data_IF_051603293836
#
_entry.id   IF_051603293836
#
_cell.length_a   1.000
_cell.length_b   1.000
_cell.length_c   1.000
_cell.angle_alpha   90.00
_cell.angle_beta   90.00
_cell.angle_gamma   90.00
#
_symmetry.space_group_name_H-M   'P 1'
#
loop_
_entity.id
_entity.type
_entity.pdbx_description
1 polymer ?
#
# COMPACT_ATOMS: atom_id res chain seq x y z
N UNK A 1 11.17 -6.21 25.73
CA UNK A 1 10.07 -6.35 25.33
C UNK A 1 10.32 -5.61 24.19
N UNK A 2 10.32 -5.75 22.79
CA UNK A 2 10.07 -5.56 21.70
C UNK A 2 8.20 -4.52 21.32
N UNK A 3 8.58 -3.15 20.86
CA UNK A 3 7.38 -2.01 21.75
C UNK A 3 6.22 -1.89 21.01
N UNK A 4 6.01 -3.70 20.13
CA UNK A 4 4.98 -3.68 19.39
C UNK A 4 4.17 -5.17 19.98
N UNK A 5 4.22 -5.57 20.52
CA UNK A 5 3.66 -6.82 21.32
C UNK A 5 2.72 -6.09 21.91
N UNK A 6 1.43 -6.08 21.60
CA UNK A 6 -0.07 -6.15 21.56
C UNK A 6 -0.80 -7.54 22.69
N UNK A 7 -1.08 -7.31 23.41
CA UNK A 7 -1.48 -8.61 24.08
C UNK A 7 -2.43 -9.75 23.23
N UNK A 8 -3.09 -9.10 22.26
CA UNK A 8 -3.69 -10.00 21.23
C UNK A 8 -3.02 -9.93 19.36
N UNK A 9 -2.80 -11.67 19.42
CA UNK A 9 -2.67 -11.76 17.60
C UNK A 9 -2.96 -10.83 17.20
N UNK A 10 -2.84 -10.46 15.93
CA UNK A 10 -3.62 -9.49 14.82
C UNK A 10 -4.46 -10.73 14.15
N UNK A 11 -5.26 -10.20 13.34
CA UNK A 11 -6.35 -11.24 13.29
C UNK A 11 -5.62 -11.27 11.43
N UNK A 12 -4.76 -10.77 10.56
CA UNK A 12 -4.15 -10.73 9.80
C UNK A 12 -2.74 -9.76 9.48
N UNK A 13 -1.92 -10.42 8.97
CA UNK A 13 -0.39 -9.52 8.86
C UNK A 13 -0.53 -9.31 6.92
N UNK A 14 0.09 -7.83 6.85
CA UNK A 14 0.11 -7.83 5.43
C UNK A 14 2.03 -7.80 5.25
N UNK A 15 2.45 -8.46 4.85
CA UNK A 15 4.33 -7.84 4.12
C UNK A 15 4.20 -7.36 3.27
N UNK A 16 4.74 -5.77 3.33
CA UNK A 16 5.48 -4.94 2.49
C UNK A 16 6.81 -4.90 2.21
N UNK A 17 7.23 -3.84 1.66
CA UNK A 17 8.39 -3.61 1.35
C UNK A 17 8.47 -2.03 1.20
N UNK A 18 10.18 -1.82 1.08
CA UNK A 18 10.23 0.05 0.75
C UNK A 18 9.56 0.45 -0.82
N UNK A 19 8.84 1.14 -0.83
CA UNK A 19 8.84 1.49 -2.37
C UNK A 19 9.63 2.71 -2.83
N UNK A 20 9.78 3.83 -2.49
CA UNK A 20 11.20 4.66 -2.60
C UNK A 20 11.76 5.21 -1.27
N UNK A 21 12.64 6.07 -1.84
CA UNK A 21 13.32 6.86 -0.72
C UNK A 21 12.56 7.57 0.34
N UNK A 22 11.43 8.16 0.35
CA UNK A 22 10.35 8.45 0.90
C UNK A 22 10.11 8.27 2.09
N UNK A 23 9.74 6.51 1.79
CA UNK A 23 9.44 5.54 3.10
C UNK A 23 10.37 5.52 3.69
N UNK A 24 11.96 5.59 3.66
CA UNK A 24 13.11 5.26 4.89
C UNK A 24 12.77 6.50 5.43
N UNK A 25 11.71 7.91 5.13
CA UNK A 25 12.13 8.84 6.51
C UNK A 25 10.91 8.68 7.25
N UNK A 26 10.31 7.86 7.18
CA UNK A 26 8.43 7.25 7.56
C UNK A 26 8.80 6.23 8.73
N UNK A 27 9.85 5.47 8.95
CA UNK A 27 10.24 4.69 9.72
C UNK A 27 10.73 4.92 10.82
N UNK A 28 10.53 4.69 12.17
CA UNK A 28 10.53 4.95 13.62
C UNK A 28 12.38 5.25 13.90
N UNK A 29 12.63 4.40 13.28
CA UNK A 29 14.61 4.49 13.43
C UNK A 29 15.37 5.49 12.38
N UNK A 30 14.38 6.14 11.41
CA UNK A 30 15.13 6.78 10.56
C UNK A 30 15.75 8.08 10.83
N UNK A 31 15.21 8.88 12.01
CA UNK A 31 16.41 10.10 12.47
C UNK A 31 17.35 9.72 12.82
N UNK A 32 17.31 8.73 13.77
CA UNK A 32 18.55 8.09 14.30
C UNK A 32 19.95 7.60 13.49
N UNK A 33 19.14 7.08 12.33
CA UNK A 33 19.67 6.15 11.54
C UNK A 33 20.75 7.08 10.50
N UNK A 34 19.85 8.46 10.05
CA UNK A 34 20.24 9.38 9.50
C UNK A 34 21.07 10.00 9.88
N UNK A 35 20.90 10.89 11.08
CA UNK A 35 22.03 11.65 12.23
C UNK A 35 23.63 10.82 11.79
N UNK A 36 23.61 9.28 11.66
CA UNK A 36 25.08 8.93 12.01
C UNK A 36 24.86 8.56 10.12
N UNK A 37 24.43 8.57 9.24
CA UNK A 37 25.10 8.50 7.86
C UNK A 37 25.83 9.50 6.93
N UNK A 38 26.14 9.03 6.43
CA UNK A 38 27.65 10.06 5.62
C UNK A 38 26.74 10.39 4.48
N UNK A 39 25.98 10.50 4.71
CA UNK A 39 25.10 10.90 3.27
C UNK A 39 23.73 9.95 2.59
N UNK A 40 22.69 10.36 1.39
CA UNK A 40 21.60 9.47 1.25
C UNK A 40 21.66 8.08 1.16
N UNK A 41 22.87 7.92 0.44
CA UNK A 41 23.23 6.69 -0.13
C UNK A 41 23.75 5.45 0.76
N UNK A 42 24.30 6.16 2.13
CA UNK A 42 24.81 5.28 2.98
C UNK A 42 23.66 5.27 3.91
N UNK A 43 22.78 6.06 4.08
CA UNK A 43 21.43 5.96 4.94
C UNK A 43 20.21 5.19 4.19
N UNK A 44 20.22 4.92 3.33
CA UNK A 44 19.57 4.42 1.99
C UNK A 44 20.42 2.91 2.74
N UNK A 45 21.46 2.60 2.29
CA UNK A 45 22.07 1.06 2.62
C UNK A 45 22.13 0.78 4.19
N UNK A 46 22.33 1.67 4.91
CA UNK A 46 21.51 1.23 6.72
C UNK A 46 20.34 0.93 6.94
N UNK A 47 19.37 1.84 6.59
CA UNK A 47 17.89 1.43 6.45
C UNK A 47 17.64 -0.34 5.88
N UNK A 48 17.82 -0.35 4.73
CA UNK A 48 18.05 -1.43 3.64
C UNK A 48 18.85 -2.63 4.63
N UNK A 49 19.82 -2.43 5.85
CA UNK A 49 20.37 -3.42 6.22
C UNK A 49 19.65 -3.84 7.66
N UNK A 50 18.38 -3.09 8.17
CA UNK A 50 17.44 -3.46 9.49
C UNK A 50 16.84 -4.73 8.91
N UNK A 51 16.48 -5.23 9.98
CA UNK A 51 15.65 -6.47 10.04
C UNK A 51 14.33 -5.84 9.76
N UNK A 52 13.34 -6.51 9.06
CA UNK A 52 11.79 -6.39 8.51
C UNK A 52 11.15 -6.37 10.31
N UNK A 53 9.95 -5.00 10.27
CA UNK A 53 9.80 -4.63 11.59
C UNK A 53 8.50 -4.46 11.51
N UNK A 54 7.83 -4.43 12.49
CA UNK A 54 6.18 -4.23 12.18
C UNK A 54 6.37 -2.75 11.89
N UNK A 55 5.83 -1.97 11.25
CA UNK A 55 5.70 -0.81 10.50
C UNK A 55 4.25 0.10 11.39
N UNK A 56 3.26 -0.72 11.25
CA UNK A 56 1.74 -0.10 12.17
C UNK A 56 0.65 -0.86 12.17
N UNK A 57 -0.24 -0.28 12.47
CA UNK A 57 -1.56 -1.13 12.59
C UNK A 57 -2.78 -1.05 11.61
N UNK A 58 -3.73 -1.31 11.58
CA UNK A 58 -4.66 -1.60 10.65
C UNK A 58 -5.83 -1.85 11.37
N UNK A 59 -6.76 -1.28 12.12
CA UNK A 59 -7.83 -0.81 12.52
C UNK A 59 -9.32 -0.59 11.66
N UNK A 60 -10.53 -1.64 11.62
CA UNK A 60 -11.49 -1.01 10.87
C UNK A 60 -12.41 -0.72 12.13
N UNK A 61 -13.00 0.50 12.05
CA UNK A 61 -13.86 1.09 12.99
C UNK A 61 -13.30 0.86 14.12
N UNK A 62 -14.59 0.81 15.23
CA UNK A 62 -14.42 0.66 16.34
C UNK A 62 -14.42 -1.53 16.43
N UNK A 63 -14.35 -2.12 15.75
CA UNK A 63 -14.39 -3.33 15.27
C UNK A 63 -13.05 -4.19 16.10
N UNK A 64 -13.47 -5.34 16.27
CA UNK A 64 -12.37 -5.68 17.09
C UNK A 64 -11.25 -6.17 16.27
N UNK A 65 -11.62 -6.42 15.01
CA UNK A 65 -10.41 -6.79 13.89
C UNK A 65 -9.28 -5.96 13.86
N UNK A 66 -8.33 -6.19 14.27
CA UNK A 66 -6.70 -5.68 14.19
C UNK A 66 -6.00 -6.37 13.26
N UNK A 67 -5.17 -5.45 12.26
CA UNK A 67 -4.19 -6.26 11.34
C UNK A 67 -2.75 -5.82 11.82
N UNK A 68 -1.39 -6.11 11.15
CA UNK A 68 -0.81 -5.35 10.80
C UNK A 68 0.34 -5.29 9.58
N UNK A 69 1.20 -4.27 9.24
CA UNK A 69 1.81 -4.34 8.37
C UNK A 69 3.35 -4.80 8.78
N UNK A 70 3.80 -5.45 8.28
CA UNK A 70 5.22 -5.71 8.46
C UNK A 70 6.52 -5.63 7.44
N UNK A 71 7.13 -4.40 7.55
CA UNK A 71 8.10 -4.13 5.83
C UNK A 71 9.31 -4.75 6.18
N UNK A 72 9.64 -5.27 5.09
CA UNK A 72 10.78 -5.96 4.50
C UNK A 72 11.49 -4.79 4.28
N UNK A 73 12.50 -4.48 4.85
CA UNK A 73 13.33 -3.27 4.39
C UNK A 73 14.50 -3.66 3.09
N UNK A 74 13.73 -3.87 2.44
CA UNK A 74 14.31 -3.76 1.04
C UNK A 74 13.98 -2.81 0.06
N UNK A 75 14.56 -2.53 -0.84
CA UNK A 75 14.16 -1.75 -2.43
C UNK A 75 13.47 -2.58 -3.20
N UNK A 76 12.94 -1.95 -4.32
CA UNK A 76 12.05 -2.98 -5.17
C UNK A 76 13.27 -3.69 -6.10
N UNK A 77 14.29 -2.95 -7.06
CA UNK A 77 15.46 -4.21 -7.29
C UNK A 77 16.00 -4.40 -6.36
N UNK A 78 16.93 -4.48 -5.09
CA UNK A 78 16.73 -5.32 -4.22
C UNK A 78 16.02 -6.78 -4.29
N UNK A 79 15.23 -6.30 -4.17
CA UNK A 79 13.78 -7.69 -3.73
C UNK A 79 13.85 -7.96 -4.68
N UNK A 80 13.87 -7.99 -5.76
CA UNK A 80 13.32 -8.76 -7.35
C UNK A 80 14.92 -9.07 -7.83
N UNK A 81 16.53 -8.46 -7.35
CA UNK A 81 17.35 -9.01 -7.46
C UNK A 81 18.03 -10.60 -6.84
N UNK A 82 17.15 -10.96 -6.29
CA UNK A 82 17.17 -12.53 -5.72
C UNK A 82 17.78 -12.20 -4.47
N UNK A 83 18.55 -11.51 -4.07
CA UNK A 83 19.14 -11.18 -2.82
C UNK A 83 18.33 -10.74 -1.31
N UNK A 84 16.76 -10.48 -1.98
CA UNK A 84 15.84 -9.53 -1.40
C UNK A 84 14.87 -11.23 -0.47
N UNK A 85 15.17 -12.68 -1.17
CA UNK A 85 14.21 -13.81 -0.66
C UNK A 85 14.26 -14.54 1.17
N UNK A 86 15.63 -14.16 1.49
CA UNK A 86 15.96 -13.83 2.63
C UNK A 86 15.03 -13.16 3.60
N UNK A 87 15.41 -11.64 3.52
CA UNK A 87 14.60 -11.00 4.22
C UNK A 87 13.20 -11.11 3.76
N UNK A 88 12.44 -11.55 2.94
CA UNK A 88 11.17 -12.04 2.60
C UNK A 88 10.89 -12.95 3.51
N UNK A 89 12.03 -14.21 3.94
CA UNK A 89 11.99 -14.75 5.08
C UNK A 89 11.27 -14.56 6.91
N UNK A 90 12.31 -13.12 6.76
CA UNK A 90 12.58 -12.93 7.73
C UNK A 90 10.96 -11.84 8.32
N UNK A 91 10.78 -11.47 7.31
CA UNK A 91 9.45 -10.84 7.44
C UNK A 91 8.60 -12.21 7.98
N UNK A 92 8.79 -12.80 7.06
CA UNK A 92 7.75 -13.75 7.43
C UNK A 92 7.48 -14.40 8.68
N UNK A 93 8.66 -15.09 9.31
CA UNK A 93 8.91 -15.14 10.67
C UNK A 93 8.79 -13.94 11.86
N UNK A 94 8.61 -12.72 11.22
CA UNK A 94 7.98 -12.07 11.97
C UNK A 94 6.42 -11.94 11.84
N UNK A 95 5.64 -11.86 10.86
CA UNK A 95 4.06 -12.31 10.55
C UNK A 95 4.07 -13.77 11.60
N UNK A 96 4.66 -14.81 11.41
CA UNK A 96 4.89 -15.83 12.45
C UNK A 96 4.40 -15.74 13.91
N UNK A 97 5.71 -14.68 14.39
CA UNK A 97 5.89 -14.39 15.83
C UNK A 97 4.86 -13.50 16.53
N UNK A 98 3.90 -12.94 15.19
CA UNK A 98 2.89 -11.97 16.04
C UNK A 98 1.75 -12.94 16.52
N UNK A 99 1.49 -14.25 15.65
CA UNK A 99 0.78 -15.08 15.69
C UNK A 99 -0.68 -14.78 14.79
N UNK A 100 -0.01 -14.52 13.96
CA UNK A 100 -1.37 -14.16 12.77
C UNK A 100 -1.73 -15.35 11.76
N UNK A 101 -3.24 -15.81 11.92
CA UNK A 101 -3.60 -16.70 10.89
C UNK A 101 -3.95 -16.55 9.65
N UNK A 102 -3.89 -14.98 8.79
CA UNK A 102 -3.56 -14.82 7.68
C UNK A 102 -2.74 -13.81 7.35
N UNK A 103 -2.22 -14.36 6.27
CA UNK A 103 -0.79 -13.54 6.29
C UNK A 103 -1.07 -12.93 4.30
N UNK A 104 -1.14 -11.40 4.19
CA UNK A 104 -0.97 -11.00 2.71
C UNK A 104 0.04 -10.70 2.33
N UNK A 105 0.27 -10.98 1.07
CA UNK A 105 1.65 -10.60 0.59
C UNK A 105 1.21 -9.49 -0.17
N UNK A 106 1.50 -7.75 0.18
CA UNK A 106 1.61 -6.62 -0.35
C UNK A 106 3.05 -6.54 -1.17
N UNK A 107 2.33 -5.50 -2.49
CA UNK A 107 3.85 -5.11 -3.37
C UNK A 107 3.93 -6.07 -4.01
N UNK A 108 5.82 -5.79 -3.89
CA UNK A 108 6.44 -6.71 -4.84
C UNK A 108 6.34 -8.21 -3.97
N UNK A 109 6.17 -8.40 -2.68
CA UNK A 109 6.68 -9.71 -2.35
C UNK A 109 6.07 -10.88 -3.16
N UNK A 110 4.95 -10.64 -3.33
CA UNK A 110 3.95 -11.78 -4.07
C UNK A 110 4.99 -11.65 -5.65
N UNK A 111 5.77 -10.87 -6.57
CA UNK A 111 6.13 -11.48 -7.41
C UNK A 111 7.88 -12.01 -7.18
N UNK A 112 8.30 -10.96 -5.90
CA UNK A 112 9.91 -11.88 -5.36
C UNK A 112 9.83 -13.32 -5.15
N UNK A 113 8.53 -13.64 -4.72
CA UNK A 113 8.09 -14.85 -3.97
C UNK A 113 7.62 -16.25 -4.88
N UNK A 114 7.77 -15.93 -6.26
CA UNK A 114 6.75 -16.65 -7.21
C UNK A 114 5.22 -16.72 -7.31
N UNK A 115 4.42 -15.70 -6.81
CA UNK A 115 3.27 -15.74 -6.41
C UNK A 115 2.87 -15.80 -4.56
N UNK A 116 4.22 -16.38 -3.74
CA UNK A 116 3.79 -17.03 -2.84
C UNK A 116 4.33 -18.59 -2.99
N UNK A 117 4.77 -19.11 -3.99
CA UNK A 117 4.83 -20.21 -4.14
C UNK A 117 5.99 -20.90 -2.96
N UNK A 118 7.38 -19.78 -2.93
CA UNK A 118 8.73 -20.52 -2.36
C UNK A 118 8.04 -20.06 -0.80
N UNK A 119 7.72 -19.63 -0.21
CA UNK A 119 7.02 -19.21 1.53
C UNK A 119 5.92 -20.46 1.92
N UNK A 120 5.36 -21.03 0.89
CA UNK A 120 5.08 -22.35 1.26
C UNK A 120 5.39 -23.40 2.57
N UNK A 121 6.81 -23.61 2.23
CA UNK A 121 7.33 -24.61 2.96
C UNK A 121 7.93 -23.64 4.37
N UNK A 122 7.55 -22.52 4.55
CA UNK A 122 7.68 -21.77 6.03
C UNK A 122 6.40 -22.38 6.45
N UNK A 123 5.32 -22.28 5.88
CA UNK A 123 4.37 -22.02 6.38
C UNK A 123 3.81 -23.10 7.52
N UNK A 124 3.66 -22.76 9.12
CA UNK A 124 2.66 -24.14 9.61
C UNK A 124 1.85 -23.94 9.46
N UNK A 125 1.30 -25.34 10.20
CA UNK A 125 -0.43 -25.63 9.59
C UNK A 125 -1.61 -24.89 10.61
N UNK A 126 -2.42 -24.40 9.47
CA UNK A 126 -3.37 -23.45 10.01
C UNK A 126 -3.13 -21.57 9.65
N UNK A 127 -1.66 -21.23 9.10
CA UNK A 127 -1.86 -20.31 8.45
C UNK A 127 -2.16 -19.99 7.24
N UNK A 128 -2.77 -19.06 6.44
CA UNK A 128 -3.25 -19.07 4.82
C UNK A 128 -2.49 -17.70 4.66
N UNK A 129 -1.80 -18.13 3.25
CA UNK A 129 -0.92 -17.17 2.32
C UNK A 129 -1.64 -16.57 1.38
N UNK A 130 -2.26 -15.45 1.11
CA UNK A 130 -2.75 -14.93 -0.06
C UNK A 130 -1.62 -13.54 -0.79
N UNK A 131 -1.70 -14.00 -1.77
CA UNK A 131 -1.05 -13.23 -2.65
C UNK A 131 -1.75 -11.85 -3.22
N UNK A 132 -2.78 -11.53 -2.69
CA UNK A 132 -3.65 -10.17 -2.75
C UNK A 132 -4.27 -9.90 -5.00
N UNK A 133 -3.55 -10.72 -5.46
CA UNK A 133 -3.77 -10.56 -6.67
C UNK A 133 -5.29 -10.05 -7.12
N UNK A 134 -6.35 -11.16 -6.96
CA UNK A 134 -7.63 -11.73 -6.83
C UNK A 134 -8.40 -10.60 -6.93
N UNK A 135 -8.29 -10.05 -5.70
CA UNK A 135 -8.85 -8.55 -4.57
C UNK A 135 -8.23 -7.55 -5.70
N UNK A 136 -7.24 -7.50 -5.86
CA UNK A 136 -6.82 -6.61 -6.85
C UNK A 136 -7.30 -6.42 -8.05
N UNK A 137 -7.39 -7.20 -8.64
CA UNK A 137 -8.08 -7.73 -10.00
C UNK A 137 -9.78 -6.78 -10.35
N UNK A 138 -10.35 -6.90 -9.20
CA UNK A 138 -11.68 -6.61 -8.52
C UNK A 138 -11.48 -5.28 -8.43
N UNK A 139 -10.43 -4.63 -7.62
CA UNK A 139 -10.49 -3.01 -7.49
C UNK A 139 -10.31 -2.66 -8.99
N UNK A 140 -9.06 -3.07 -9.87
CA UNK A 140 -9.21 -2.97 -10.75
C UNK A 140 -10.17 -2.35 -12.20
N UNK A 141 -10.81 -3.63 -11.85
CA UNK A 141 -12.51 -3.52 -12.43
C UNK A 141 -13.36 -2.34 -11.87
N UNK A 142 -13.33 -2.08 -10.47
CA UNK A 142 -13.94 -0.97 -10.03
C UNK A 142 -13.59 0.16 -10.52
N UNK A 143 -12.15 0.58 -10.55
CA UNK A 143 -11.82 1.77 -11.15
C UNK A 143 -11.73 1.98 -12.69
N UNK A 144 -12.02 1.06 -13.03
CA UNK A 144 -12.23 1.22 -14.36
C UNK A 144 -13.57 1.57 -14.96
N UNK A 145 -14.48 1.31 -14.31
CA UNK A 145 -16.05 1.95 -14.32
C UNK A 145 -16.24 3.00 -13.59
N UNK A 146 -15.60 3.28 -12.76
CA UNK A 146 -15.40 4.97 -12.08
C UNK A 146 -14.75 5.33 -13.09
N UNK A 147 -13.43 5.32 -13.91
CA UNK A 147 -13.04 6.07 -14.58
C UNK A 147 -13.93 6.17 -16.13
N UNK A 148 -14.44 4.91 -16.25
CA UNK A 148 -15.29 5.33 -17.92
C UNK A 148 -16.86 5.98 -17.53
N UNK A 149 -17.37 5.70 -16.45
CA UNK A 149 -18.28 6.64 -15.80
C UNK A 149 -18.11 8.23 -15.78
N UNK A 150 -16.59 8.68 -15.37
CA UNK A 150 -16.74 9.84 -15.26
C UNK A 150 -15.97 10.71 -16.38
N UNK A 151 -16.13 9.87 -17.81
CA UNK A 151 -16.14 10.07 -18.87
C UNK A 151 -17.14 10.18 -19.83
N UNK A 152 -18.02 10.00 -18.76
CA UNK A 152 -19.41 9.54 -19.87
C UNK A 152 -19.80 8.80 -20.70
N UNK A 153 -19.03 7.52 -20.56
CA UNK A 153 -18.81 6.48 -22.20
C UNK A 153 -19.21 4.93 -21.26
N UNK A 154 -18.71 4.90 -19.95
CA UNK A 154 -19.33 4.10 -19.66
C UNK A 154 -18.85 2.12 -20.12
N UNK A 155 -19.20 1.45 -20.31
CA UNK A 155 -18.96 0.19 -21.00
C UNK A 155 -18.04 0.34 -23.12
N UNK A 156 -18.58 1.92 -23.12
CA UNK A 156 -18.06 2.25 -24.28
C UNK A 156 -16.63 2.53 -24.19
N UNK A 157 -16.28 3.05 -23.36
CA UNK A 157 -14.93 3.35 -22.84
C UNK A 157 -14.01 2.22 -23.25
N UNK A 158 -12.99 2.68 -24.13
CA UNK A 158 -11.80 1.94 -25.03
C UNK A 158 -10.71 1.32 -24.11
N UNK A 159 -10.48 0.62 -22.94
CA UNK A 159 -9.53 -0.13 -22.00
C UNK A 159 -8.21 -0.72 -22.53
N UNK A 160 -7.10 0.13 -22.30
CA UNK A 160 -5.74 -0.58 -22.84
C UNK A 160 -5.27 -0.91 -21.63
N UNK A 161 -5.10 -2.85 -20.85
CA UNK A 161 -4.49 -3.20 -20.36
C UNK A 161 -3.46 -3.69 -20.37
N UNK A 162 -2.40 -2.85 -20.07
CA UNK A 162 -0.50 -3.17 -19.97
C UNK A 162 -0.23 -4.06 -19.07
N UNK A 163 0.45 -5.20 -19.45
CA UNK A 163 0.78 -6.36 -18.10
C UNK A 163 -0.45 -6.88 -18.00
N UNK A 164 -1.64 -7.31 -19.33
CA UNK A 164 -2.62 -8.16 -19.29
C UNK A 164 -2.51 -9.62 -18.74
N UNK A 165 -0.78 -10.26 -19.10
CA UNK A 165 -0.39 -11.25 -19.24
C UNK A 165 -0.03 -12.01 -17.54
N UNK A 166 -0.20 -10.77 -16.64
CA UNK A 166 0.14 -11.12 -14.98
C UNK A 166 -0.74 -11.45 -14.65
N UNK A 167 -0.51 -11.78 -13.14
CA UNK A 167 -1.17 -12.66 -12.36
C UNK A 167 -2.55 -11.96 -11.84
N UNK A 168 -2.76 -10.67 -11.87
CA UNK A 168 -3.66 -9.49 -11.67
C UNK A 168 -4.16 -9.06 -13.11
N UNK A 169 -3.57 -9.18 -14.32
CA UNK A 169 -3.80 -8.79 -15.51
C UNK A 169 -4.52 -9.72 -16.43
N UNK A 170 -4.58 -11.39 -16.13
CA UNK A 170 -5.22 -11.86 -16.82
C UNK A 170 -6.73 -12.12 -16.08
N UNK A 171 -7.03 -11.93 -14.73
CA UNK A 171 -8.62 -12.07 -14.27
C UNK A 171 -8.95 -10.75 -14.50
N UNK A 172 -8.30 -9.69 -14.07
CA UNK A 172 -8.61 -7.87 -14.58
C UNK A 172 -9.00 -8.02 -16.14
N UNK A 173 -8.39 -8.55 -16.99
CA UNK A 173 -8.79 -8.74 -18.51
C UNK A 173 -10.49 -9.31 -18.58
N UNK A 174 -10.37 -10.34 -18.07
CA UNK A 174 -11.77 -11.02 -17.81
C UNK A 174 -12.87 -10.73 -17.58
N UNK A 175 -12.75 -9.91 -16.15
CA UNK A 175 -13.76 -8.82 -15.61
C UNK A 175 -14.35 -8.11 -15.93
N UNK A 176 -13.32 -7.72 -16.90
CA UNK A 176 -13.63 -5.88 -18.06
C UNK A 176 -14.12 -6.59 -18.92
N UNK A 177 -13.77 -7.72 -20.05
CA UNK A 177 -14.64 -8.58 -21.65
C UNK A 177 -15.93 -8.49 -20.43
N UNK A 178 -16.04 -9.22 -19.19
CA UNK A 178 -17.34 -10.01 -19.22
C UNK A 178 -18.11 -8.84 -18.61
N UNK A 179 -17.54 -7.24 -18.67
CA UNK A 179 -18.49 -6.34 -18.34
C UNK A 179 -18.72 -5.34 -19.57
N UNK A 180 -18.03 -5.94 -20.92
CA UNK A 180 -18.46 -5.72 -22.06
C UNK A 180 -17.37 -4.30 -22.65
N UNK A 181 -16.09 -4.18 -21.52
CA UNK A 181 -15.18 -3.01 -22.25
C UNK A 181 -14.64 -3.73 -23.70
N UNK A 182 -14.45 -2.31 -24.00
CA UNK A 182 -13.57 -2.77 -25.62
C UNK A 182 -11.97 -2.71 -24.93
N UNK A 183 -11.48 -4.10 -24.94
CA UNK A 183 -10.16 -3.90 -24.57
C UNK A 183 -9.31 -4.24 -25.57
N UNK A 184 -7.77 -3.48 -24.98
CA UNK A 184 -6.88 -3.50 -25.70
C UNK A 184 -5.89 -4.25 -25.24
N UNK A 185 -5.49 -5.29 -25.24
CA UNK A 185 -4.52 -6.25 -24.21
C UNK A 185 -3.26 -6.23 -24.63
N UNK A 186 -2.16 -5.59 -23.75
CA UNK A 186 -0.85 -5.02 -23.91
C UNK A 186 -0.19 -6.10 -23.11
N UNK A 187 0.82 -6.77 -24.28
CA UNK A 187 1.93 -7.95 -23.12
C UNK A 187 3.14 -7.52 -23.87
N UNK A 188 4.31 -8.36 -23.43
CA UNK A 188 5.23 -8.19 -23.83
C UNK A 188 5.71 -8.67 -25.42
N UNK A 189 4.67 -10.07 -25.71
CA UNK A 189 4.91 -10.57 -26.95
C UNK A 189 3.36 -11.29 -27.12
N UNK A 190 2.79 -11.26 -28.23
CA UNK A 190 1.39 -11.03 -28.54
C UNK A 190 1.50 -12.88 -28.01
N UNK A 191 2.24 -13.41 -28.39
CA UNK A 191 1.85 -15.15 -28.46
C UNK A 191 1.80 -15.29 -27.41
N UNK A 192 2.13 -14.29 -26.14
CA UNK A 192 2.40 -14.54 -24.17
C UNK A 192 0.40 -14.50 -24.00
N UNK A 193 0.39 -13.13 -24.86
CA UNK A 193 -1.75 -12.46 -24.66
C UNK A 193 -2.25 -13.78 -24.94
N UNK A 194 -2.08 -14.23 -26.27
CA UNK A 194 -3.08 -15.63 -26.74
C UNK A 194 -2.91 -16.46 -26.22
N UNK A 195 -2.14 -16.75 -25.73
CA UNK A 195 -1.55 -18.05 -24.94
C UNK A 195 -2.49 -17.88 -23.16
N UNK A 196 -3.02 -16.57 -22.43
CA UNK A 196 -3.22 -16.47 -21.27
C UNK A 196 -4.88 -15.85 -21.59
N UNK A 197 -4.94 -15.30 -22.60
CA UNK A 197 -6.20 -14.40 -23.21
C UNK A 197 -6.72 -14.73 -24.27
N UNK A 198 -6.49 -16.11 -25.04
CA UNK A 198 -7.06 -16.48 -26.12
C UNK A 198 -8.45 -16.19 -26.65
N UNK A 199 -9.40 -16.66 -25.84
CA UNK A 199 -10.70 -16.44 -25.04
C UNK A 199 -11.17 -15.51 -25.30
N UNK A 200 -9.91 -14.13 -25.55
CA UNK A 200 -10.98 -12.77 -25.58
C UNK A 200 -10.40 -12.41 -26.99
N UNK A 201 -9.70 -12.75 -28.11
CA UNK A 201 -9.15 -12.41 -28.89
C UNK A 201 -10.39 -11.91 -30.03
N UNK A 202 -11.37 -12.40 -29.85
CA UNK A 202 -13.03 -12.38 -30.71
C UNK A 202 -13.23 -11.03 -30.41
N UNK A 203 -13.37 -10.18 -29.45
CA UNK A 203 -13.71 -9.07 -28.80
C UNK A 203 -12.64 -7.99 -28.39
N UNK A 204 -11.53 -8.44 -28.22
CA UNK A 204 -10.39 -7.80 -27.59
C UNK A 204 -9.36 -7.54 -29.03
N UNK A 205 -8.55 -6.13 -29.49
CA UNK A 205 -7.34 -5.96 -29.79
C UNK A 205 -6.37 -6.48 -29.39
N UNK A 206 -5.57 -7.61 -29.03
CA UNK A 206 -3.75 -7.86 -29.00
C UNK A 206 -2.73 -7.51 -29.65
N UNK A 207 -2.63 -6.77 -28.70
CA UNK A 207 -0.67 -6.10 -29.24
C UNK A 207 0.27 -6.10 -28.72
N UNK A 208 1.41 -5.89 -28.49
CA UNK A 208 2.95 -6.04 -27.94
C UNK A 208 3.42 -4.59 -28.12
N UNK A 209 3.79 -4.12 -26.96
CA UNK A 209 4.51 -2.58 -26.76
C UNK A 209 3.42 -1.76 -26.02
N UNK A 210 3.97 -0.66 -25.42
CA UNK A 210 3.64 0.22 -25.08
C UNK A 210 2.48 1.57 -25.63
N UNK A 211 3.24 1.71 -26.82
CA UNK A 211 2.62 2.57 -27.78
C UNK A 211 1.20 1.97 -28.33
N UNK A 212 0.87 0.36 -28.54
CA UNK A 212 -0.59 0.18 -28.72
C UNK A 212 -1.37 0.49 -27.58
N UNK A 213 -1.39 0.97 -26.57
CA UNK A 213 -2.37 1.87 -25.54
C UNK A 213 -2.30 2.92 -26.06
N UNK A 214 -1.95 3.66 -27.08
CA UNK A 214 -2.05 4.96 -27.94
C UNK A 214 -3.79 5.60 -27.99
N UNK A 215 -4.53 6.42 -27.73
CA UNK A 215 -5.72 5.91 -28.29
C UNK A 215 -6.76 5.74 -26.89
N UNK A 216 -6.38 4.98 -26.41
CA UNK A 216 -7.63 4.29 -25.58
C UNK A 216 -7.85 5.19 -24.22
N UNK A 217 -9.32 5.19 -24.02
CA UNK A 217 -9.90 6.20 -22.98
C UNK A 217 -9.29 5.86 -21.42
N UNK A 218 -8.91 4.87 -21.15
CA UNK A 218 -8.59 4.28 -19.97
C UNK A 218 -7.52 3.37 -20.36
N UNK A 219 -6.38 3.83 -19.18
CA UNK A 219 -5.01 2.33 -19.37
C UNK A 219 -5.61 2.49 -18.39
N UNK A 220 -4.77 0.60 -17.99
CA UNK A 220 -4.62 0.12 -16.83
C UNK A 220 -2.89 -0.19 -17.03
N UNK A 221 -2.33 -0.29 -15.61
CA UNK A 221 -0.74 0.07 -16.02
C UNK A 221 -0.57 -1.62 -14.95
N UNK A 222 -0.21 -2.66 -15.16
CA UNK A 222 -0.43 -4.17 -14.40
C UNK A 222 1.16 -4.39 -14.50
N UNK A 223 1.93 -3.72 -14.55
CA UNK A 223 3.29 -3.96 -15.09
C UNK A 223 4.09 -4.39 -13.71
N UNK A 224 5.19 -5.40 -13.56
CA UNK A 224 6.17 -5.53 -12.26
C UNK A 224 7.22 -4.73 -12.34
N UNK A 225 7.21 -3.34 -13.15
CA UNK A 225 8.93 -2.91 -13.19
C UNK A 225 9.26 -2.09 -12.20
N UNK A 226 10.05 -2.83 -11.85
CA UNK A 226 11.20 -1.58 -11.15
C UNK A 226 11.62 -0.94 -11.94
N UNK A 227 11.94 0.55 -11.77
CA UNK A 227 11.96 1.86 -12.60
C UNK A 227 13.41 1.27 -13.44
N UNK A 228 12.62 1.57 -14.82
CA UNK A 228 13.52 1.58 -16.13
C UNK A 228 13.50 2.72 -16.95
N UNK A 229 13.50 3.59 -16.32
CA UNK A 229 14.32 4.86 -17.07
C UNK A 229 14.80 5.83 -16.27
N UNK A 230 16.40 6.14 -16.22
CA UNK A 230 17.18 7.35 -15.80
C UNK A 230 16.54 8.36 -16.56
N UNK A 231 15.59 9.23 -16.78
CA UNK A 231 15.22 9.87 -17.39
C UNK A 231 13.64 10.92 -15.98
N UNK A 232 14.15 11.37 -15.57
CA UNK A 232 13.60 12.21 -14.72
C UNK A 232 11.69 11.79 -14.73
N UNK A 233 11.36 11.03 -13.98
CA UNK A 233 10.41 10.15 -13.53
C UNK A 233 10.52 9.33 -12.86
N UNK A 234 10.32 9.27 -11.46
CA UNK A 234 10.67 8.01 -10.16
C UNK A 234 9.25 7.03 -10.85
N UNK A 235 9.39 5.87 -11.84
CA UNK A 235 8.39 5.14 -11.41
C UNK A 235 8.06 4.35 -10.52
N UNK A 236 6.72 4.34 -10.33
CA UNK A 236 6.62 3.65 -8.66
C UNK A 236 6.08 2.24 -9.32
N UNK A 237 6.33 1.18 -8.37
CA UNK A 237 5.72 0.19 -8.61
C UNK A 237 4.34 -0.67 -8.19
N UNK A 238 3.08 0.41 -8.26
CA UNK A 238 2.02 0.09 -7.70
C UNK A 238 1.26 -0.05 -8.99
N UNK A 239 0.27 -0.78 -9.55
CA UNK A 239 -0.86 -0.60 -9.98
C UNK A 239 -1.34 0.86 -10.53
N UNK A 240 -1.47 1.03 -12.05
CA UNK A 240 -1.56 2.77 -11.75
C UNK A 240 -2.98 2.77 -13.04
N UNK A 241 -3.97 3.69 -12.94
CA UNK A 241 -5.02 4.01 -13.78
C UNK A 241 -4.34 5.27 -14.52
N UNK A 242 -4.53 5.25 -15.93
CA UNK A 242 -4.05 6.40 -16.33
C UNK A 242 -5.71 6.63 -17.24
N UNK A 243 -6.15 7.40 -16.55
CA UNK A 243 -7.45 8.40 -17.69
C UNK A 243 -7.13 9.57 -18.29
N UNK A 244 -7.33 8.94 -19.63
CA UNK A 244 -7.43 10.10 -20.71
C UNK A 244 -8.49 11.01 -21.62
N UNK A 245 -9.03 11.66 -21.44
CA UNK A 245 -10.25 12.45 -21.79
C UNK A 245 -9.95 12.57 -23.05
N UNK A 246 -10.69 12.57 -24.30
CA UNK A 246 -10.31 12.74 -25.57
C UNK A 246 -11.32 13.82 -25.76
N UNK A 247 -11.37 15.42 -26.38
CA UNK A 247 -11.95 15.87 -26.94
C UNK A 247 -12.94 15.36 -27.97
N UNK A 248 -14.52 15.47 -27.39
CA UNK A 248 -15.31 15.24 -28.58
C UNK A 248 -15.36 16.24 -29.49
N UNK A 249 -15.13 15.52 -30.94
CA UNK A 249 -15.20 16.19 -32.04
C UNK A 249 -14.57 17.18 -32.46
N UNK A 250 -13.88 17.03 -33.84
CA UNK A 250 -13.07 17.67 -34.67
C UNK A 250 -13.01 19.43 -34.60
N UNK A 251 -13.14 20.40 -33.59
CA UNK A 251 -12.53 21.82 -34.02
C UNK A 251 -11.22 22.11 -33.08
N UNK A 252 -10.37 22.98 -33.65
CA UNK A 252 -9.03 23.03 -32.81
C UNK A 252 -9.83 24.25 -31.69
N UNK A 253 -9.89 23.52 -30.45
CA UNK A 253 -10.18 24.65 -29.43
C UNK A 253 -9.68 24.18 -28.51
N UNK A 254 -9.02 25.05 -27.75
CA UNK A 254 -8.17 25.65 -26.50
C UNK A 254 -7.59 24.34 -25.48
N UNK A 255 -6.37 24.00 -25.25
CA UNK A 255 -5.70 22.94 -24.87
C UNK A 255 -5.85 23.15 -23.53
N UNK A 256 -6.77 22.58 -22.64
CA UNK A 256 -6.87 22.71 -21.45
C UNK A 256 -5.85 21.24 -20.80
N UNK A 257 -4.74 21.70 -20.70
CA UNK A 257 -3.16 20.78 -19.77
C UNK A 257 -3.69 20.42 -19.08
N UNK A 258 -4.67 18.80 -18.81
CA UNK A 258 -4.93 18.11 -17.79
C UNK A 258 -3.73 17.75 -17.46
N UNK A 259 -2.94 18.95 -16.34
CA UNK A 259 -1.80 18.00 -16.19
C UNK A 259 -1.85 16.40 -15.80
N UNK A 260 -0.91 15.50 -16.35
CA UNK A 260 -0.59 14.38 -16.37
C UNK A 260 -0.58 13.87 -14.36
N UNK A 261 -1.88 13.49 -13.55
CA UNK A 261 -1.91 13.17 -12.58
C UNK A 261 -2.85 12.07 -12.94
N UNK A 262 -1.78 10.80 -12.45
CA UNK A 262 -2.52 9.34 -12.67
C UNK A 262 -2.71 9.14 -10.76
N UNK A 263 -3.85 8.80 -10.90
CA UNK A 263 -4.81 8.46 -9.92
C UNK A 263 -4.70 7.38 -9.34
N UNK A 264 -3.72 7.71 -8.28
CA UNK A 264 -3.76 6.42 -7.34
C UNK A 264 -5.03 5.39 -7.27
N UNK A 265 -4.64 4.32 -7.75
CA UNK A 265 -5.58 3.19 -7.14
C UNK A 265 -6.38 3.38 -5.84
N UNK A 266 -7.53 3.81 -5.35
CA UNK A 266 -7.80 3.93 -4.05
C UNK A 266 -9.00 3.04 -3.92
N UNK A 267 -8.93 1.72 -2.97
CA UNK A 267 -10.11 0.97 -2.50
C UNK A 267 -11.16 1.92 -2.16
N UNK A 268 -12.02 1.63 -2.25
CA UNK A 268 -13.22 2.42 -1.84
C UNK A 268 -13.58 1.68 -0.26
N UNK A 269 -13.21 2.51 0.73
CA UNK A 269 -13.86 2.26 2.16
C UNK A 269 -15.66 3.40 2.36
N UNK A 270 -16.25 2.64 2.09
CA UNK A 270 -18.09 3.64 2.18
C UNK A 270 -18.31 4.59 1.49
N UNK A 271 -19.78 4.38 1.40
CA UNK A 271 -20.99 5.56 0.66
C UNK A 271 -20.77 6.51 1.67
N UNK A 272 -20.15 8.18 1.84
CA UNK A 272 -20.82 8.67 2.75
C UNK A 272 -22.15 9.07 2.84
N UNK A 273 -22.50 9.77 4.25
CA UNK A 273 -21.60 11.63 3.84
C UNK A 273 -21.58 11.48 6.40
N UNK A 274 -21.01 13.19 6.17
CA UNK A 274 -20.84 13.78 7.09
C UNK A 274 -19.28 13.77 7.96
N UNK A 275 -19.00 14.57 8.20
CA UNK A 275 -17.15 14.53 8.52
C UNK A 275 -16.92 14.15 9.92
N UNK A 276 -15.89 13.78 10.15
CA UNK A 276 -14.84 14.38 10.88
C UNK A 276 -13.58 13.86 10.69
N UNK A 277 -12.49 14.17 11.45
CA UNK A 277 -11.24 14.01 11.22
C UNK A 277 -10.63 12.45 11.59
N UNK A 278 -9.78 11.64 11.11
CA UNK A 278 -9.50 10.29 11.32
C UNK A 278 -8.23 10.93 12.56
N UNK A 279 -8.26 10.51 13.49
CA UNK A 279 -7.19 11.39 14.31
C UNK A 279 -5.93 9.72 13.90
N UNK A 280 -4.99 9.85 13.91
CA UNK A 280 -3.66 9.20 13.73
C UNK A 280 -2.80 9.53 15.09
N UNK A 281 -2.96 8.27 16.05
CA UNK A 281 -2.38 8.93 17.16
C UNK A 281 -0.70 8.45 16.78
N UNK A 282 -0.05 9.53 16.15
CA UNK A 282 1.38 8.87 16.93
C UNK A 282 1.80 9.57 18.12
N UNK A 283 2.15 8.88 18.65
CA UNK A 283 3.03 9.09 20.28
C UNK A 283 3.93 10.04 20.13
N UNK A 284 4.15 10.89 21.52
CA UNK A 284 4.19 12.02 22.10
C UNK A 284 5.55 12.59 21.50
N UNK A 285 5.74 13.28 20.46
CA UNK A 285 7.22 13.20 20.55
C UNK A 285 7.97 14.25 21.69
N UNK A 286 8.97 14.34 22.35
CA UNK A 286 9.84 15.33 23.28
C UNK A 286 10.07 16.31 22.53
N UNK A 287 9.57 17.76 23.02
CA UNK A 287 10.13 18.87 22.76
C UNK A 287 9.33 19.80 22.97
N UNK A 288 9.65 20.27 24.26
CA UNK A 288 8.71 21.45 25.38
C UNK A 288 10.27 22.28 25.19
N UNK A 289 10.55 23.29 24.45
CA UNK A 289 11.30 24.41 24.29
C UNK A 289 10.61 24.95 26.02
N UNK A 290 12.32 25.63 26.52
CA UNK A 290 11.94 26.44 28.27
C UNK A 290 11.67 27.42 27.87
N UNK A 291 10.46 28.09 28.31
CA UNK A 291 10.43 29.47 28.45
C UNK A 291 11.37 30.10 29.78
N UNK A 292 11.39 31.63 29.26
CA UNK A 292 12.46 32.30 30.19
C UNK A 292 11.70 32.60 31.99
N UNK A 293 12.57 32.16 32.61
CA UNK A 293 12.45 32.55 34.32
C UNK A 293 11.69 33.58 34.74
N UNK A 294 10.92 33.67 35.63
CA UNK A 294 10.19 34.33 36.32
C UNK A 294 10.39 34.96 36.99
N UNK A 295 10.82 36.06 37.89
CA UNK A 295 10.95 36.26 38.90
C UNK A 295 9.91 36.17 40.20
N UNK A 296 10.59 35.04 41.13
CA UNK A 296 9.68 35.12 42.32
C UNK A 296 9.09 36.46 42.85
N UNK A 297 7.74 37.05 43.27
CA UNK A 297 7.37 37.11 44.54
C UNK A 297 6.41 36.77 45.55
N UNK A 298 6.64 37.61 46.69
CA UNK A 298 6.39 36.78 48.10
C UNK A 298 5.21 35.70 48.36
N UNK A 299 5.50 35.30 49.25
CA UNK A 299 4.50 33.65 50.27
C UNK A 299 3.67 34.51 51.24
N UNK A 300 2.51 33.77 51.07
CA UNK A 300 2.00 33.63 52.62
C UNK A 300 0.62 34.27 52.84
N UNK A 301 -0.71 33.53 53.77
CA UNK A 301 0.13 32.72 54.22
C UNK A 301 -1.20 31.44 54.07
N UNK A 302 -1.30 30.25 54.76
CA UNK A 302 -2.19 29.62 55.28
C UNK A 302 -3.43 29.70 55.89
N UNK A 303 -4.71 29.32 55.89
CA UNK A 303 -5.64 28.89 56.49
C UNK A 303 -6.14 27.43 56.57
N UNK A 304 -5.44 27.06 57.80
CA UNK A 304 -6.15 25.45 58.25
C UNK A 304 -7.80 25.96 59.06
N UNK A 305 -8.56 25.17 59.11
CA UNK A 305 -9.51 25.07 59.67
C UNK A 305 -10.01 23.53 59.26
N UNK A 306 -10.00 22.25 59.59
CA UNK A 306 -10.36 21.62 61.24
C UNK A 306 -12.16 20.83 60.70
N UNK A 307 -12.12 19.62 60.90
CA UNK A 307 -13.38 19.02 61.83
C UNK A 307 -13.40 17.63 60.37
N UNK A 308 -13.98 16.53 61.06
CA UNK A 308 -13.38 15.81 62.40
C UNK A 308 -13.59 14.56 62.10
N UNK A 309 -12.44 13.79 62.58
CA UNK A 309 -12.51 12.32 62.25
C UNK A 309 -13.64 11.43 63.55
N UNK A 310 -14.57 10.44 63.20
CA UNK A 310 -14.40 9.49 64.15
C UNK A 310 -15.67 8.32 63.78
N UNK A 311 -15.22 6.95 63.83
CA UNK A 311 -15.38 6.27 63.41
C UNK A 311 -17.04 4.61 63.87
N UNK A 312 -17.28 3.78 63.18
CA UNK A 312 -17.85 2.59 63.35
C UNK A 312 -17.68 1.92 62.10
N UNK A 313 -17.12 0.34 62.40
CA UNK A 313 -16.71 -0.06 63.23
C UNK A 313 -17.23 -1.84 62.40
N UNK A 314 -15.89 -2.49 62.70
CA UNK A 314 -15.27 -4.44 62.17
C UNK A 314 -16.71 -5.05 63.30
N UNK A 315 -17.08 -6.07 62.46
CA UNK A 315 -17.14 -7.07 63.39
C UNK A 315 -17.10 -8.57 61.84
N UNK A 316 -16.65 -9.24 62.19
CA UNK A 316 -16.56 -10.70 61.88
C UNK A 316 -17.52 -11.50 62.25
N UNK A 317 -17.82 -12.65 61.46
CA UNK A 317 -18.20 -14.06 61.64
C UNK A 317 -18.16 -14.42 60.53
#
# INVERSE_FOLDING_TARGET
MLPYLSAQPPAFVFLTHLRDDDDLHRIGASSFLRRYSDGEDDFRRKMCSLPPLVAGEISFGFGPVRGEVVVVMRMPDELLAGSGGRSVIEGLEVALARGAPVIGLGALIAPATAGGARLLRHLPDGVTLTNTNAYTAVVVRANVHEAAAALGLGPRAQVAVIGCTGSVGVPASRLLAADGFRLVLVGRTVERVRRHLGDLEGGARVAAGLDSAQGSDVVVLLTRAAGGDRGRGRDRPCPRLLVQRRPRSGRPGRHHRLRRRGVPVRPRGHPGPLGRPTHTRTGPAAGAGRPPPRRPAPAAPCRCERRDLSPVGARSD
#
